data_IF_408374417370
#
_entry.id   IF_408374417370
#
_cell.length_a   1.000
_cell.length_b   1.000
_cell.length_c   1.000
_cell.angle_alpha   90.00
_cell.angle_beta   90.00
_cell.angle_gamma   90.00
#
_symmetry.space_group_name_H-M   'P 1'
#
loop_
_entity.id
_entity.type
_entity.pdbx_description
1 polymer ?
#
# COMPACT_ATOMS: atom_id res chain seq x y z
N UNK A 1 -15.71 -26.64 4.84
CA UNK A 1 -17.83 -26.93 5.94
C UNK A 1 -18.53 -26.04 4.87
N UNK A 2 -19.52 -26.57 4.75
CA UNK A 2 -20.89 -26.64 4.12
C UNK A 2 -21.78 -25.59 5.12
N UNK A 3 -22.30 -24.74 4.15
CA UNK A 3 -23.37 -23.29 4.42
C UNK A 3 -24.55 -24.21 4.60
N UNK A 4 -25.45 -23.57 6.27
CA UNK A 4 -26.22 -23.98 6.63
C UNK A 4 -27.42 -23.36 6.07
N UNK A 5 -28.60 -23.69 6.29
CA UNK A 5 -29.53 -22.26 6.11
C UNK A 5 -29.93 -20.87 7.11
N UNK A 6 -29.17 -21.38 8.02
CA UNK A 6 -28.68 -19.97 9.41
C UNK A 6 -27.64 -19.61 8.89
N UNK A 7 -26.90 -19.72 7.50
CA UNK A 7 -25.71 -19.07 7.00
C UNK A 7 -26.07 -17.60 6.62
N UNK A 8 -25.77 -16.35 7.17
CA UNK A 8 -26.34 -15.38 7.27
C UNK A 8 -25.64 -14.89 5.15
N UNK A 9 -26.48 -14.75 4.40
CA UNK A 9 -26.05 -14.39 3.03
C UNK A 9 -25.50 -13.38 2.54
N UNK A 10 -25.40 -12.09 3.76
CA UNK A 10 -24.85 -11.06 3.36
C UNK A 10 -23.57 -10.88 3.91
N UNK A 11 -23.29 -11.44 4.25
CA UNK A 11 -21.69 -11.91 4.89
C UNK A 11 -20.66 -11.57 3.65
N UNK A 12 -20.27 -10.51 4.08
CA UNK A 12 -19.53 -9.92 3.03
C UNK A 12 -17.81 -10.67 2.90
N UNK A 13 -17.52 -12.27 3.02
CA UNK A 13 -16.29 -12.25 2.64
C UNK A 13 -15.68 -12.65 1.38
N UNK A 14 -14.44 -12.55 0.50
CA UNK A 14 -13.74 -12.51 -0.03
C UNK A 14 -12.59 -13.78 0.52
N UNK A 15 -12.12 -14.53 -1.00
CA UNK A 15 -10.86 -15.36 -1.03
C UNK A 15 -9.63 -14.49 -0.60
N UNK A 16 -9.04 -14.69 0.33
CA UNK A 16 -8.32 -14.13 0.91
C UNK A 16 -8.08 -13.26 2.43
N UNK A 17 -9.48 -12.95 2.59
CA UNK A 17 -9.88 -12.49 4.01
C UNK A 17 -9.17 -13.36 5.20
N UNK A 18 -8.90 -12.82 6.22
CA UNK A 18 -8.97 -13.19 7.43
C UNK A 18 -9.94 -13.37 8.08
N UNK A 19 -10.54 -14.38 8.98
CA UNK A 19 -11.76 -14.72 9.30
C UNK A 19 -11.06 -15.48 10.74
N UNK A 20 -12.06 -15.68 11.97
CA UNK A 20 -11.85 -16.40 12.77
C UNK A 20 -12.70 -17.65 12.69
N UNK A 21 -12.09 -18.68 13.26
CA UNK A 21 -13.46 -20.23 12.68
C UNK A 21 -13.60 -20.70 14.50
N UNK A 22 -14.73 -20.81 14.80
CA UNK A 22 -14.84 -21.29 16.11
C UNK A 22 -16.15 -22.51 16.10
N UNK A 23 -16.19 -23.75 16.71
CA UNK A 23 -17.24 -24.61 17.36
C UNK A 23 -18.57 -24.14 17.59
N UNK A 24 -19.08 -24.24 17.51
CA UNK A 24 -20.72 -23.94 18.38
C UNK A 24 -21.64 -24.62 18.67
N UNK A 25 -22.14 -24.80 19.74
CA UNK A 25 -23.13 -25.42 20.31
C UNK A 25 -24.61 -25.33 20.08
N UNK A 26 -25.08 -23.88 19.80
CA UNK A 26 -26.04 -23.23 19.87
C UNK A 26 -25.86 -21.75 19.03
N UNK A 27 -26.44 -21.72 17.49
CA UNK A 27 -26.64 -20.36 16.63
C UNK A 27 -26.44 -19.57 17.22
N UNK A 28 -26.50 -19.01 18.97
CA UNK A 28 -25.89 -17.81 19.56
C UNK A 28 -25.45 -17.64 20.03
N UNK A 29 -24.22 -19.36 20.36
CA UNK A 29 -22.38 -18.67 20.71
C UNK A 29 -21.67 -17.80 19.98
N UNK A 30 -21.17 -17.10 20.88
CA UNK A 30 -19.96 -16.20 20.38
C UNK A 30 -18.83 -16.80 20.36
N UNK A 31 -17.96 -15.81 19.76
CA UNK A 31 -16.21 -15.89 19.96
C UNK A 31 -15.90 -15.98 20.96
N UNK A 32 -16.57 -14.78 21.84
CA UNK A 32 -16.04 -15.15 23.37
C UNK A 32 -16.41 -16.11 24.74
N UNK A 33 -16.83 -17.13 24.06
CA UNK A 33 -17.30 -18.33 24.92
C UNK A 33 -16.08 -19.49 24.04
N UNK A 34 -15.62 -19.48 23.29
CA UNK A 34 -15.27 -20.57 22.37
C UNK A 34 -13.64 -20.48 22.05
N UNK A 35 -12.55 -21.43 22.10
CA UNK A 35 -11.14 -21.54 21.48
C UNK A 35 -11.85 -21.01 20.22
N UNK A 36 -11.04 -19.67 19.52
CA UNK A 36 -11.29 -19.33 18.44
C UNK A 36 -9.79 -19.49 17.75
N UNK A 37 -9.82 -20.55 16.04
CA UNK A 37 -8.97 -20.51 15.67
C UNK A 37 -8.76 -19.98 14.29
N UNK A 38 -7.69 -18.70 14.04
CA UNK A 38 -7.38 -18.20 13.13
C UNK A 38 -7.52 -18.82 11.87
N UNK A 39 -7.77 -18.21 10.35
CA UNK A 39 -8.02 -18.93 9.23
C UNK A 39 -8.06 -17.86 8.43
N UNK A 40 -7.44 -18.40 6.86
CA UNK A 40 -7.76 -17.72 5.68
C UNK A 40 -8.72 -18.35 4.73
N UNK A 41 -9.87 -17.31 4.40
CA UNK A 41 -10.32 -18.33 3.21
C UNK A 41 -10.22 -18.10 1.98
N UNK A 42 -9.97 -19.30 1.53
CA UNK A 42 -9.38 -20.51 0.14
C UNK A 42 -10.70 -19.74 -0.77
N UNK A 43 -11.72 -20.48 -0.77
CA UNK A 43 -12.64 -20.54 -1.49
C UNK A 43 -14.23 -20.54 -1.07
N UNK A 44 -14.82 -19.41 -1.75
CA UNK A 44 -16.27 -19.41 -0.92
C UNK A 44 -17.08 -19.52 -2.14
N UNK A 45 -17.84 -20.45 -2.27
CA UNK A 45 -19.13 -20.74 -3.22
C UNK A 45 -20.79 -20.30 -2.06
N UNK A 46 -21.61 -20.56 -3.32
CA UNK A 46 -23.22 -20.54 -2.58
C UNK A 46 -23.43 -21.87 -1.55
N UNK A 47 -22.48 -22.74 -1.65
CA UNK A 47 -22.76 -23.83 -0.46
C UNK A 47 -21.81 -24.30 0.33
N UNK A 48 -20.80 -23.73 0.17
CA UNK A 48 -19.40 -23.99 1.27
C UNK A 48 -18.10 -22.74 1.02
N UNK A 49 -17.37 -22.83 1.88
CA UNK A 49 -16.35 -22.40 2.44
C UNK A 49 -15.09 -23.26 2.94
N UNK A 50 -14.56 -22.75 2.26
CA UNK A 50 -12.97 -23.82 2.28
C UNK A 50 -11.90 -22.41 2.97
N UNK A 51 -11.27 -22.88 3.94
CA UNK A 51 -10.51 -22.20 4.58
C UNK A 51 -9.09 -23.15 4.84
N UNK A 52 -7.73 -22.28 4.91
CA UNK A 52 -6.57 -22.45 5.22
C UNK A 52 -6.19 -22.19 7.06
N UNK A 53 -5.99 -23.13 7.73
CA UNK A 53 -5.82 -22.64 9.07
C UNK A 53 -4.30 -21.96 9.11
N UNK A 54 -4.41 -20.78 10.03
CA UNK A 54 -3.29 -20.16 10.29
C UNK A 54 -1.95 -20.47 10.90
N UNK A 55 -2.26 -21.30 11.82
CA UNK A 55 -1.82 -21.73 12.72
C UNK A 55 -1.54 -23.65 12.55
N UNK A 56 -0.74 -24.34 12.70
CA UNK A 56 -1.06 -25.73 13.27
C UNK A 56 -1.74 -26.49 14.25
N UNK A 57 -2.90 -27.21 14.14
CA UNK A 57 -3.63 -27.66 15.00
C UNK A 57 -2.90 -29.40 15.58
N UNK A 58 -2.58 -28.97 16.49
CA UNK A 58 -2.72 -30.29 17.21
C UNK A 58 -3.54 -31.17 17.82
N UNK A 59 -4.65 -30.54 17.99
CA UNK A 59 -5.64 -31.29 18.38
C UNK A 59 -6.95 -31.28 17.33
N UNK A 60 -7.40 -32.01 16.70
CA UNK A 60 -7.96 -32.20 15.49
C UNK A 60 -9.85 -32.70 15.82
N UNK A 61 -9.71 -33.36 16.43
CA UNK A 61 -10.68 -33.83 17.18
C UNK A 61 -12.44 -32.76 17.25
N UNK A 62 -12.04 -31.31 17.73
CA UNK A 62 -12.83 -30.66 17.47
C UNK A 62 -13.64 -30.41 15.85
N UNK A 63 -12.66 -31.09 14.87
CA UNK A 63 -13.54 -30.90 13.70
C UNK A 63 -14.27 -31.76 13.01
N UNK A 64 -13.40 -33.31 13.85
CA UNK A 64 -14.79 -34.94 13.63
C UNK A 64 -15.99 -34.87 14.42
N UNK A 65 -16.14 -34.13 15.63
CA UNK A 65 -17.27 -34.34 16.68
C UNK A 65 -17.92 -32.74 17.15
N UNK A 66 -17.28 -31.73 16.43
CA UNK A 66 -18.57 -30.61 16.48
C UNK A 66 -19.09 -30.24 14.63
N UNK A 67 -20.60 -30.39 14.56
CA UNK A 67 -21.47 -30.17 13.54
C UNK A 67 -21.58 -29.01 12.60
N UNK A 68 -21.73 -28.04 14.31
CA UNK A 68 -21.96 -26.32 13.90
C UNK A 68 -20.57 -25.51 14.11
N UNK A 69 -20.07 -24.72 13.11
CA UNK A 69 -18.86 -23.91 13.17
C UNK A 69 -19.29 -22.43 12.75
N UNK A 70 -18.73 -21.46 13.24
CA UNK A 70 -19.10 -19.91 13.19
C UNK A 70 -17.66 -19.71 12.43
N UNK A 71 -18.35 -18.38 11.57
CA UNK A 71 -16.84 -18.10 10.78
C UNK A 71 -17.46 -16.39 10.88
N UNK A 72 -16.49 -15.72 11.29
CA UNK A 72 -16.53 -14.06 11.66
C UNK A 72 -15.67 -13.56 11.15
N UNK A 73 -15.51 -12.24 10.76
CA UNK A 73 -14.29 -11.66 10.46
C UNK A 73 -13.22 -11.43 11.68
N UNK A 74 -12.11 -11.53 11.10
CA UNK A 74 -11.04 -11.47 12.58
C UNK A 74 -10.99 -10.22 12.35
N UNK A 75 -12.32 -9.28 13.51
CA UNK A 75 -11.75 -7.69 14.04
C UNK A 75 -11.00 -7.57 15.04
N UNK A 76 -10.68 -9.19 15.76
CA UNK A 76 -9.27 -8.70 16.77
C UNK A 76 -7.83 -8.83 16.26
N UNK A 77 -7.30 -8.08 15.94
CA UNK A 77 -6.44 -7.11 15.33
C UNK A 77 -5.60 -7.79 15.67
N UNK A 78 -4.98 -8.03 14.39
CA UNK A 78 -3.04 -8.17 14.29
C UNK A 78 -2.49 -7.16 13.79
N UNK A 79 -3.38 -5.84 13.63
CA UNK A 79 -3.16 -4.53 13.14
C UNK A 79 -2.43 -3.35 14.20
N UNK A 80 -3.51 -3.65 15.31
CA UNK A 80 -3.09 -2.72 16.65
C UNK A 80 -1.46 -3.19 17.17
N UNK A 81 -1.42 -4.69 17.32
CA UNK A 81 -0.03 -5.14 17.61
C UNK A 81 1.10 -4.45 17.10
N UNK A 82 0.77 -4.75 15.56
CA UNK A 82 1.77 -4.16 14.90
C UNK A 82 1.65 -2.71 14.79
N UNK A 83 1.01 -1.69 15.08
CA UNK A 83 1.15 -0.56 15.22
C UNK A 83 1.64 -0.18 16.92
N UNK A 84 1.13 -0.76 17.99
CA UNK A 84 2.22 -0.53 18.82
C UNK A 84 3.54 -0.91 19.00
N UNK A 85 3.86 -2.10 18.18
CA UNK A 85 5.16 -2.57 18.12
C UNK A 85 5.92 -1.25 16.77
N UNK A 86 5.38 -0.68 16.03
CA UNK A 86 5.56 0.34 15.21
C UNK A 86 6.24 1.72 16.07
N UNK A 87 5.03 1.97 16.86
CA UNK A 87 5.42 2.60 18.01
C UNK A 87 6.65 2.69 18.91
N UNK A 88 6.78 1.58 19.37
CA UNK A 88 7.51 1.23 20.32
C UNK A 88 8.97 0.95 19.43
N UNK A 89 9.28 0.86 18.43
CA UNK A 89 10.00 1.07 17.53
C UNK A 89 10.95 2.27 17.69
N UNK A 90 9.94 2.97 16.97
CA UNK A 90 10.16 5.20 17.11
C UNK A 90 10.30 4.88 18.20
N UNK A 91 9.92 5.14 19.17
CA UNK A 91 10.40 5.47 20.34
C UNK A 91 11.71 5.34 20.77
N UNK A 92 11.69 4.10 20.58
CA UNK A 92 13.53 3.91 21.03
C UNK A 92 14.71 3.90 19.88
N UNK A 93 14.38 4.66 18.34
CA UNK A 93 14.75 4.91 17.40
C UNK A 93 15.80 5.90 17.94
N UNK A 94 16.54 6.40 17.10
CA UNK A 94 17.47 6.90 17.04
C UNK A 94 16.49 9.18 17.27
N UNK A 95 17.36 9.84 17.78
CA UNK A 95 16.20 11.36 18.51
C UNK A 95 16.12 12.13 17.09
N UNK A 96 17.06 12.15 16.31
CA UNK A 96 17.12 12.59 15.23
C UNK A 96 16.05 12.59 13.96
N UNK A 97 16.24 10.85 14.01
CA UNK A 97 15.24 10.38 12.84
C UNK A 97 13.76 10.39 13.70
N UNK A 98 13.79 10.50 14.80
CA UNK A 98 12.08 10.62 15.41
C UNK A 98 11.67 11.94 15.34
N UNK A 99 12.50 12.89 15.28
CA UNK A 99 12.20 14.45 14.88
C UNK A 99 12.11 14.75 13.44
N UNK A 100 12.59 13.55 12.69
CA UNK A 100 12.28 13.76 10.96
C UNK A 100 11.00 13.68 10.58
N UNK A 101 10.54 12.28 11.33
CA UNK A 101 9.50 11.72 11.38
C UNK A 101 8.27 12.24 11.68
N UNK A 102 8.31 12.92 12.86
CA UNK A 102 7.54 13.68 13.45
C UNK A 102 7.27 15.36 12.87
N UNK A 103 8.04 15.19 11.72
CA UNK A 103 8.28 16.59 11.12
C UNK A 103 8.42 17.56 12.40
N UNK A 104 9.32 17.65 13.11
CA UNK A 104 9.79 18.78 13.63
C UNK A 104 10.97 18.96 13.40
N UNK A 105 11.90 18.51 12.27
CA UNK A 105 13.47 19.16 11.33
C UNK A 105 12.49 19.58 10.02
N UNK A 106 13.36 20.31 9.14
CA UNK A 106 12.97 20.45 7.91
C UNK A 106 14.08 18.35 7.30
N UNK A 107 13.57 18.07 5.95
CA UNK A 107 14.33 17.06 5.48
C UNK A 107 15.33 18.10 5.15
N UNK A 108 16.66 17.27 4.92
CA UNK A 108 18.15 17.73 4.22
C UNK A 108 17.95 18.07 3.09
N UNK A 109 18.50 19.06 2.74
CA UNK A 109 18.44 19.70 1.07
C UNK A 109 19.29 18.47 0.28
N UNK A 110 18.60 18.85 -1.06
CA UNK A 110 18.87 17.65 -1.87
C UNK A 110 20.54 18.05 -2.62
N UNK A 111 20.84 16.81 -3.14
CA UNK A 111 21.98 16.59 -3.41
C UNK A 111 22.26 17.91 -4.79
N UNK A 112 23.26 18.62 -4.95
CA UNK A 112 23.54 18.67 -5.96
C UNK A 112 23.55 18.27 -7.24
N UNK A 113 24.37 17.07 -7.01
CA UNK A 113 25.15 16.37 -8.00
C UNK A 113 24.26 14.88 -8.17
N UNK A 114 23.79 13.80 -8.90
CA UNK A 114 23.85 12.45 -8.37
C UNK A 114 24.54 12.16 -9.06
N UNK A 115 24.90 10.82 -9.46
CA UNK A 115 25.85 9.74 -10.45
C UNK A 115 25.01 9.16 -11.11
N UNK A 116 24.63 9.26 -12.22
CA UNK A 116 23.34 8.53 -13.24
C UNK A 116 21.92 9.78 -12.96
N UNK A 117 22.21 11.15 -12.61
CA UNK A 117 20.88 11.66 -12.98
C UNK A 117 20.81 12.49 -13.91
N UNK A 118 21.76 12.04 -14.80
CA UNK A 118 21.89 12.51 -16.20
C UNK A 118 21.75 11.15 -17.40
N UNK A 119 21.52 10.71 -16.98
CA UNK A 119 21.82 8.80 -18.08
C UNK A 119 20.54 8.63 -17.88
N UNK A 120 20.10 8.76 -19.43
CA UNK A 120 18.62 8.49 -19.76
C UNK A 120 18.35 7.13 -19.64
N UNK A 121 17.82 6.72 -18.64
CA UNK A 121 17.18 5.36 -18.89
C UNK A 121 16.19 5.29 -19.71
N UNK A 122 15.82 3.95 -20.29
CA UNK A 122 14.23 4.20 -20.95
C UNK A 122 13.77 4.71 -20.47
N UNK A 123 13.18 4.60 -19.42
CA UNK A 123 11.97 5.08 -18.80
C UNK A 123 12.09 6.17 -18.12
N UNK A 124 13.14 7.04 -18.40
CA UNK A 124 13.67 8.21 -18.40
C UNK A 124 13.09 9.32 -19.06
N UNK A 125 13.44 8.51 -21.01
CA UNK A 125 13.04 9.13 -21.94
C UNK A 125 11.53 8.81 -22.71
N UNK A 126 10.68 8.21 -21.73
CA UNK A 126 9.18 8.20 -21.80
C UNK A 126 8.45 8.82 -20.81
N UNK A 127 9.22 9.79 -19.90
CA UNK A 127 8.47 10.54 -19.07
C UNK A 127 8.27 11.90 -20.10
N UNK A 128 6.89 12.56 -19.12
CA UNK A 128 7.03 13.62 -19.75
C UNK A 128 7.66 14.80 -18.99
N UNK A 129 7.97 15.71 -19.57
CA UNK A 129 8.38 17.13 -18.70
C UNK A 129 8.08 17.53 -17.69
N UNK A 130 7.24 17.39 -16.91
CA UNK A 130 6.92 17.68 -15.45
C UNK A 130 7.36 16.31 -15.34
N UNK A 131 7.03 14.94 -15.40
CA UNK A 131 7.67 14.27 -14.66
C UNK A 131 9.56 13.80 -15.21
N UNK A 132 9.69 14.58 -15.64
CA UNK A 132 11.42 14.40 -15.77
C UNK A 132 11.56 15.19 -14.73
N UNK A 133 10.73 16.36 -14.42
CA UNK A 133 11.38 17.67 -13.42
C UNK A 133 11.18 17.14 -12.27
N UNK A 134 10.04 15.83 -11.29
CA UNK A 134 9.63 15.48 -10.55
C UNK A 134 10.51 14.67 -9.89
N UNK A 135 10.97 13.69 -11.07
CA UNK A 135 11.81 12.61 -11.33
C UNK A 135 13.33 12.64 -10.43
N UNK A 136 13.50 13.99 -11.35
CA UNK A 136 15.16 14.22 -10.85
C UNK A 136 14.31 14.48 -9.10
N UNK A 137 13.96 15.60 -8.83
CA UNK A 137 13.63 15.92 -7.30
C UNK A 137 13.71 14.63 -6.29
N UNK A 138 12.77 13.95 -6.46
CA UNK A 138 13.25 12.83 -6.10
C UNK A 138 14.02 11.95 -6.03
N UNK A 139 14.87 11.65 -6.97
CA UNK A 139 16.11 10.84 -7.00
C UNK A 139 17.46 11.69 -6.15
N UNK A 140 16.95 13.13 -6.00
CA UNK A 140 18.21 14.28 -5.41
C UNK A 140 17.80 13.96 -3.94
N UNK A 141 16.72 13.65 -3.81
CA UNK A 141 16.23 14.27 -2.03
C UNK A 141 16.70 13.03 -1.33
N UNK A 142 16.84 13.58 -0.10
CA UNK A 142 18.12 12.78 0.88
C UNK A 142 16.98 12.31 2.00
N UNK A 143 16.84 12.83 2.79
CA UNK A 143 15.85 12.39 4.42
C UNK A 143 14.29 11.44 3.36
N UNK A 144 13.45 12.59 2.73
CA UNK A 144 12.21 12.00 1.97
C UNK A 144 11.80 12.56 0.97
N UNK A 145 11.03 11.82 0.22
CA UNK A 145 10.18 12.64 -1.01
C UNK A 145 8.86 12.58 -0.91
N UNK A 146 7.88 13.11 -1.25
CA UNK A 146 6.29 12.85 -1.36
C UNK A 146 5.80 13.50 -2.05
N UNK A 147 5.30 12.30 -3.22
CA UNK A 147 4.73 12.22 -4.29
C UNK A 147 3.31 12.81 -4.02
N UNK A 148 2.32 13.39 -4.61
CA UNK A 148 0.93 13.87 -4.47
C UNK A 148 0.56 13.54 -6.22
N UNK A 149 0.29 12.24 -6.19
CA UNK A 149 -0.82 12.50 -7.96
C UNK A 149 -2.08 11.40 -7.37
N UNK A 150 -2.92 12.40 -7.98
CA UNK A 150 -4.19 12.39 -8.50
C UNK A 150 -4.26 11.07 -9.39
N UNK A 151 -5.52 10.27 -9.76
CA UNK A 151 -5.82 9.26 -10.17
C UNK A 151 -5.40 9.52 -12.02
N UNK A 152 -5.12 8.49 -12.42
CA UNK A 152 -4.14 8.37 -13.56
C UNK A 152 -3.10 9.60 -14.71
N UNK A 153 -2.29 9.67 -13.42
CA UNK A 153 -1.21 10.72 -13.59
C UNK A 153 0.03 9.66 -13.51
N UNK A 154 -0.19 8.62 -13.49
CA UNK A 154 1.06 7.86 -13.59
C UNK A 154 2.03 7.44 -12.78
N UNK A 155 1.27 7.39 -11.44
CA UNK A 155 2.33 7.18 -9.93
C UNK A 155 3.01 6.19 -10.04
N UNK A 156 2.11 4.95 -10.09
CA UNK A 156 2.65 3.53 -10.18
C UNK A 156 3.41 3.04 -11.30
N UNK A 157 2.26 3.20 -12.35
CA UNK A 157 3.33 2.57 -13.81
C UNK A 157 4.06 3.44 -14.28
N UNK A 158 4.62 4.67 -14.12
CA UNK A 158 5.24 5.43 -14.88
C UNK A 158 6.36 5.42 -14.02
N UNK A 159 6.04 6.56 -12.70
CA UNK A 159 7.33 6.99 -11.81
C UNK A 159 7.50 6.01 -10.89
N UNK A 160 7.31 5.20 -10.22
CA UNK A 160 7.55 3.89 -9.50
C UNK A 160 8.43 3.00 -10.20
N UNK A 161 7.88 3.12 -11.77
CA UNK A 161 8.66 1.62 -12.59
C UNK A 161 10.29 2.83 -13.11
N UNK A 162 9.76 4.15 -13.39
CA UNK A 162 11.38 4.72 -13.44
C UNK A 162 12.06 4.87 -12.74
N UNK A 163 11.59 4.92 -11.37
CA UNK A 163 12.26 5.21 -10.24
C UNK A 163 13.42 3.39 -9.82
N UNK A 164 12.35 2.41 -9.95
CA UNK A 164 12.81 1.31 -10.20
C UNK A 164 13.71 0.60 -10.96
N UNK A 165 13.80 1.08 -12.33
CA UNK A 165 14.56 1.13 -13.35
C UNK A 165 16.19 1.92 -12.77
N UNK A 166 15.66 3.16 -12.56
CA UNK A 166 17.10 3.93 -12.68
C UNK A 166 17.71 3.14 -10.84
N UNK A 167 17.85 2.79 -10.16
CA UNK A 167 17.53 1.93 -8.88
C UNK A 167 18.85 0.92 -9.51
N UNK A 168 18.18 0.24 -10.37
CA UNK A 168 18.55 -1.39 -10.92
C UNK A 168 19.87 -1.14 -12.30
N UNK A 169 19.76 0.40 -12.51
CA UNK A 169 21.09 0.81 -13.62
C UNK A 169 21.94 1.76 -13.43
N UNK A 170 21.53 2.86 -12.35
CA UNK A 170 22.56 3.77 -12.03
C UNK A 170 22.89 3.34 -10.75
N UNK A 171 22.44 2.60 -9.69
CA UNK A 171 22.86 2.41 -8.38
C UNK A 171 22.98 1.21 -7.45
N UNK A 172 23.80 0.69 -6.78
CA UNK A 172 23.86 -0.88 -5.99
C UNK A 172 22.91 -0.73 -4.87
N UNK A 173 21.92 0.34 -4.87
CA UNK A 173 20.82 0.37 -3.76
C UNK A 173 20.20 -0.77 -3.99
N UNK A 174 19.54 -1.43 -2.94
CA UNK A 174 18.17 -2.48 -3.12
C UNK A 174 16.97 -1.28 -2.33
N UNK A 175 16.05 -1.81 -2.98
CA UNK A 175 15.07 -1.31 -3.00
C UNK A 175 13.49 -1.87 -2.42
N UNK A 176 13.28 -1.29 -1.26
CA UNK A 176 11.83 -2.46 -0.74
C UNK A 176 10.75 -1.17 -0.84
N UNK A 177 9.60 -2.16 -1.84
CA UNK A 177 8.69 -1.66 -2.25
C UNK A 177 7.16 -2.12 -1.17
N UNK A 178 6.72 -0.81 -0.97
CA UNK A 178 5.44 -1.34 -0.18
C UNK A 178 4.24 -0.76 -0.50
N UNK A 179 2.86 -1.53 -0.23
CA UNK A 179 1.44 -0.40 -0.23
C UNK A 179 0.93 -1.33 0.51
N UNK A 180 -0.40 -0.40 0.65
CA UNK A 180 -1.89 -0.55 1.45
C UNK A 180 -2.40 -2.12 1.46
N UNK A 181 -2.36 -2.28 0.37
CA UNK A 181 -3.57 -3.33 -0.27
C UNK A 181 -2.83 -4.51 -1.25
N UNK A 182 -3.02 -5.52 -1.30
CA UNK A 182 -2.49 -6.57 -2.10
C UNK A 182 -2.65 -6.45 -3.61
N UNK A 183 -3.68 -5.43 -4.15
CA UNK A 183 -3.89 -5.59 -5.71
C UNK A 183 -3.15 -4.11 -5.71
N UNK A 184 -2.66 -3.48 -4.76
CA UNK A 184 -1.57 -2.32 -5.03
C UNK A 184 -0.16 -2.88 -5.12
N UNK A 185 -0.13 -3.89 -4.54
CA UNK A 185 1.32 -4.20 -4.90
C UNK A 185 1.43 -5.20 -5.88
N UNK A 186 -0.16 -5.93 -6.18
CA UNK A 186 0.15 -6.69 -7.97
C UNK A 186 0.37 -5.84 -8.86
N UNK A 187 -0.45 -4.24 -8.95
CA UNK A 187 0.13 -3.34 -9.49
C UNK A 187 1.61 -2.74 -9.44
N UNK A 188 2.23 -2.85 -8.73
CA UNK A 188 3.88 -2.63 -8.49
C UNK A 188 4.23 -3.34 -9.40
N UNK A 189 4.25 -5.28 -8.97
CA UNK A 189 4.72 -6.06 -9.80
C UNK A 189 4.15 -5.93 -11.10
N UNK A 190 3.01 -5.32 -11.86
CA UNK A 190 3.12 -5.37 -12.97
C UNK A 190 3.59 -4.28 -13.66
N UNK A 191 4.24 -3.15 -13.15
CA UNK A 191 4.84 -1.92 -13.66
C UNK A 191 6.24 -2.59 -13.41
N UNK A 192 6.78 -3.36 -12.54
CA UNK A 192 8.16 -3.92 -12.70
C UNK A 192 7.98 -4.61 -13.78
N UNK A 193 7.24 -5.49 -14.10
CA UNK A 193 7.16 -6.99 -14.85
C UNK A 193 7.37 -5.91 -16.77
N UNK A 194 6.59 -4.53 -16.77
CA UNK A 194 6.45 -3.86 -17.89
C UNK A 194 8.41 -3.60 -18.46
N UNK A 195 9.10 -3.13 -17.10
CA UNK A 195 10.43 -3.06 -17.04
C UNK A 195 11.07 -4.08 -18.35
N UNK A 196 10.73 -4.83 -18.40
CA UNK A 196 10.51 -6.23 -19.64
C UNK A 196 12.15 -7.02 -19.24
N UNK A 197 12.98 -7.43 -19.83
CA UNK A 197 14.41 -7.99 -19.71
C UNK A 197 13.99 -9.42 -18.76
N UNK A 198 15.37 -9.66 -17.78
CA UNK A 198 15.38 -10.22 -16.71
C UNK A 198 14.42 -9.28 -15.14
N UNK A 199 13.84 -8.76 -15.24
CA UNK A 199 13.19 -8.25 -14.36
C UNK A 199 12.66 -8.79 -13.21
N UNK A 200 11.99 -10.17 -13.38
CA UNK A 200 11.93 -11.27 -12.58
C UNK A 200 12.92 -11.71 -11.85
N UNK A 201 14.08 -11.82 -12.35
CA UNK A 201 15.19 -12.41 -12.01
C UNK A 201 15.87 -11.20 -10.87
N UNK A 202 14.95 -10.20 -10.24
CA UNK A 202 15.79 -8.56 -9.45
C UNK A 202 14.97 -8.87 -8.54
N UNK A 203 13.08 -9.09 -8.41
CA UNK A 203 12.34 -8.75 -7.22
C UNK A 203 11.87 -9.90 -6.69
N UNK A 204 11.32 -10.13 -5.41
CA UNK A 204 10.85 -10.89 -4.57
C UNK A 204 9.59 -10.35 -4.21
N UNK A 205 8.64 -10.93 -4.12
CA UNK A 205 7.21 -10.40 -3.23
C UNK A 205 7.31 -11.30 -2.10
N UNK A 206 6.82 -10.53 -1.01
CA UNK A 206 6.24 -10.68 0.30
C UNK A 206 4.61 -11.09 0.66
N UNK A 207 4.02 -12.12 0.66
CA UNK A 207 3.22 -12.05 0.89
C UNK A 207 2.59 -13.53 0.85
N UNK A 208 0.79 -13.85 1.01
CA UNK A 208 0.53 -15.41 0.76
C UNK A 208 0.19 -15.37 -0.68
N UNK A 209 0.35 -16.89 -1.05
CA UNK A 209 -0.15 -17.47 -1.90
C UNK A 209 -1.61 -16.92 -2.21
N UNK A 210 -2.59 -17.21 -1.48
CA UNK A 210 -3.88 -16.82 -1.34
C UNK A 210 -4.83 -15.22 -1.75
N UNK A 211 -3.42 -14.54 -1.43
CA UNK A 211 -3.38 -13.05 -1.76
C UNK A 211 -2.89 -12.39 -2.71
N UNK A 212 -1.47 -13.22 -3.72
CA UNK A 212 -1.14 -12.76 -4.49
C UNK A 212 -2.06 -13.20 -5.85
N UNK A 213 -2.06 -12.34 -6.83
CA UNK A 213 -2.47 -12.45 -8.41
C UNK A 213 -1.74 -14.12 -8.85
N UNK A 214 -2.18 -15.06 -9.85
CA UNK A 214 -1.34 -15.89 -10.12
C UNK A 214 -0.39 -15.46 -10.81
N UNK A 215 -0.47 -14.52 -11.51
CA UNK A 215 0.87 -14.37 -12.44
C UNK A 215 2.07 -13.90 -11.38
N UNK A 216 1.92 -14.04 -10.25
CA UNK A 216 3.06 -13.57 -9.33
C UNK A 216 3.18 -14.56 -8.77
N UNK A 217 2.75 -15.59 -8.63
CA UNK A 217 3.02 -16.87 -7.52
C UNK A 217 4.39 -17.48 -7.59
N UNK A 218 5.08 -17.11 -9.09
CA UNK A 218 6.47 -17.53 -9.10
C UNK A 218 7.81 -16.72 -8.48
N UNK A 219 7.14 -15.23 -8.29
CA UNK A 219 7.81 -14.34 -7.48
C UNK A 219 7.97 -14.98 -5.95
N UNK A 220 7.16 -15.04 -5.36
CA UNK A 220 6.74 -15.34 -3.83
C UNK A 220 8.10 -15.78 -3.65
N UNK A 221 8.16 -15.21 -2.07
CA UNK A 221 9.44 -15.63 -1.61
C UNK A 221 9.72 -16.70 -0.42
N UNK A 222 7.71 -17.18 -0.57
CA UNK A 222 8.02 -18.85 0.26
C UNK A 222 8.08 -20.01 -0.83
N UNK A 223 7.55 -19.00 -2.42
CA UNK A 223 8.04 -20.07 -2.86
C UNK A 223 9.77 -20.49 -3.02
N UNK A 224 10.40 -19.45 -3.63
CA UNK A 224 11.56 -19.68 -3.34
C UNK A 224 12.74 -20.21 -2.17
N UNK A 225 12.12 -19.79 -1.11
CA UNK A 225 12.63 -20.25 -0.38
C UNK A 225 12.27 -22.27 0.13
N UNK A 226 11.21 -22.54 0.03
CA UNK A 226 10.58 -23.73 0.20
C UNK A 226 11.55 -25.10 0.27
N UNK A 227 12.81 -25.14 -0.33
CA UNK A 227 13.91 -26.02 -0.72
C UNK A 227 15.09 -25.63 -0.46
N UNK A 228 14.97 -24.18 0.84
CA UNK A 228 16.35 -23.86 1.73
C UNK A 228 16.38 -24.33 2.80
N UNK A 229 17.58 -25.18 3.18
CA UNK A 229 18.08 -25.49 4.75
C UNK A 229 18.65 -25.08 5.29
N UNK A 230 19.31 -24.29 4.91
CA UNK A 230 20.80 -23.37 5.45
C UNK A 230 20.66 -21.88 5.15
N UNK A 231 21.48 -21.37 6.18
CA UNK A 231 21.11 -19.79 6.37
C UNK A 231 22.17 -19.28 5.05
N UNK A 232 23.37 -19.91 4.58
CA UNK A 232 24.30 -19.62 3.61
C UNK A 232 23.20 -19.34 1.85
N UNK A 233 22.42 -20.13 1.79
CA UNK A 233 21.48 -20.64 0.70
C UNK A 233 20.53 -19.14 0.53
N UNK A 234 19.83 -19.03 2.09
CA UNK A 234 18.63 -18.03 2.19
C UNK A 234 19.66 -16.72 2.06
N UNK A 235 20.73 -16.50 2.28
CA UNK A 235 21.18 -15.11 2.16
C UNK A 235 21.63 -14.98 0.90
N UNK A 236 22.30 -15.99 -0.02
CA UNK A 236 22.70 -15.73 -1.14
C UNK A 236 21.46 -15.83 -2.08
N UNK A 237 20.06 -16.43 -1.60
CA UNK A 237 18.74 -15.91 -2.10
C UNK A 237 18.49 -14.39 -2.47
N UNK A 238 18.75 -14.03 -0.84
CA UNK A 238 18.20 -12.45 -0.62
C UNK A 238 19.45 -11.04 -1.34
N UNK A 239 20.82 -11.99 -1.33
CA UNK A 239 21.72 -10.92 -1.72
C UNK A 239 21.55 -10.92 -3.61
N UNK A 240 20.82 -11.91 -4.06
CA UNK A 240 20.82 -11.92 -5.81
C UNK A 240 19.74 -11.07 -6.08
N UNK A 241 18.80 -10.64 -4.60
CA UNK A 241 17.18 -9.92 -5.50
C UNK A 241 17.91 -8.79 -4.95
N UNK A 242 17.21 -7.66 -5.91
CA UNK A 242 17.70 -5.90 -5.43
C UNK A 242 16.35 -5.32 -4.91
N UNK A 243 14.93 -6.06 -5.58
CA UNK A 243 13.68 -5.56 -5.21
C UNK A 243 12.91 -6.61 -4.27
N UNK A 244 12.42 -5.97 -3.94
CA UNK A 244 10.98 -6.47 -2.24
C UNK A 244 10.13 -5.73 -2.71
N UNK A 245 8.74 -6.48 -3.03
CA UNK A 245 7.60 -5.64 -2.78
C UNK A 245 6.79 -6.52 -2.13
N UNK A 246 5.98 -5.36 -1.33
CA UNK A 246 5.00 -6.29 -0.23
C UNK A 246 3.77 -5.28 0.32
N UNK A 247 2.74 -5.68 0.85
CA UNK A 247 1.80 -5.07 1.80
C UNK A 247 3.02 -4.61 3.30
N UNK A 248 2.40 -3.69 3.41
CA UNK A 248 3.18 -2.77 4.97
C UNK A 248 2.84 -3.97 5.81
N UNK A 249 1.52 -4.43 6.07
CA UNK A 249 0.73 -5.37 7.13
C UNK A 249 2.14 -6.58 6.85
N UNK A 250 2.31 -6.97 5.63
CA UNK A 250 2.56 -8.19 5.18
C UNK A 250 4.43 -8.36 5.81
N UNK A 251 4.73 -6.96 5.66
CA UNK A 251 6.24 -6.88 5.92
C UNK A 251 6.57 -6.84 7.06
N UNK A 252 5.54 -5.97 7.93
CA UNK A 252 5.62 -6.01 9.79
C UNK A 252 5.67 -7.21 9.92
N UNK A 253 5.15 -8.52 9.51
CA UNK A 253 5.21 -9.80 9.89
C UNK A 253 6.23 -10.42 9.46
N UNK A 254 7.35 -9.82 8.91
CA UNK A 254 8.29 -10.43 8.44
C UNK A 254 9.75 -9.23 8.51
N UNK A 255 9.49 -8.52 9.61
CA UNK A 255 10.41 -7.53 10.11
C UNK A 255 11.88 -8.52 10.25
N UNK A 256 12.23 -9.62 10.60
CA UNK A 256 13.40 -10.18 10.31
C UNK A 256 14.08 -10.29 9.01
N UNK A 257 13.43 -9.76 7.92
CA UNK A 257 14.20 -9.57 6.59
C UNK A 257 15.42 -8.27 6.33
N UNK A 258 15.14 -7.19 7.41
CA UNK A 258 15.80 -6.07 7.25
C UNK A 258 16.75 -6.44 8.54
N UNK A 259 17.13 -7.29 9.15
CA UNK A 259 18.54 -8.02 9.78
C UNK A 259 19.28 -8.97 8.76
N UNK A 260 18.62 -9.27 7.57
CA UNK A 260 19.16 -10.44 7.18
C UNK A 260 20.00 -9.81 5.79
N UNK A 261 18.88 -8.49 5.21
CA UNK A 261 19.24 -7.70 3.91
C UNK A 261 19.02 -6.44 4.14
N UNK A 262 20.09 -5.69 4.13
CA UNK A 262 20.21 -3.93 4.04
C UNK A 262 19.08 -3.39 2.79
N UNK A 263 18.40 -2.40 2.99
CA UNK A 263 17.48 -1.27 1.78
C UNK A 263 17.85 -0.25 2.26
N UNK A 264 18.57 0.56 1.22
CA UNK A 264 18.92 1.64 1.19
C UNK A 264 17.73 2.64 1.04
N UNK A 265 17.05 2.31 -0.02
CA UNK A 265 15.62 3.02 -0.17
C UNK A 265 14.35 2.47 0.34
N UNK A 266 13.14 3.03 0.75
CA UNK A 266 12.17 2.14 0.77
C UNK A 266 10.89 3.18 -0.07
N UNK A 267 9.56 2.75 -0.91
CA UNK A 267 8.88 3.33 -1.14
C UNK A 267 7.24 2.60 -1.24
N UNK A 268 6.69 3.65 -0.79
CA UNK A 268 5.25 3.26 -0.10
C UNK A 268 4.43 3.87 -1.15
N UNK A 269 4.05 2.89 -1.40
CA UNK A 269 2.52 3.20 -2.89
C UNK A 269 1.16 2.82 -2.15
N UNK A 270 0.16 4.13 -2.15
CA UNK A 270 -0.73 4.32 -1.49
C UNK A 270 -0.66 4.56 -0.45
N UNK A 271 -0.07 5.28 -0.11
CA UNK A 271 0.80 6.35 1.58
C UNK A 271 -0.40 6.86 1.89
N UNK A 272 -1.53 7.33 1.17
CA UNK A 272 -2.57 8.17 1.94
C UNK A 272 -3.58 7.30 1.91
N UNK A 273 -3.67 5.99 1.94
CA UNK A 273 -4.28 4.89 2.94
C UNK A 273 -3.78 4.42 3.93
N UNK A 274 -2.83 4.78 4.60
CA UNK A 274 -1.88 4.11 5.76
C UNK A 274 -1.52 5.06 7.17
N UNK A 275 -2.21 4.80 8.27
CA UNK A 275 -2.04 5.78 8.90
C UNK A 275 -0.68 5.78 9.74
N UNK A 276 -0.61 6.80 10.75
CA UNK A 276 1.13 7.00 11.37
C UNK A 276 1.06 6.04 12.05
N UNK A 277 0.64 5.73 12.68
CA UNK A 277 1.13 4.24 13.70
C UNK A 277 1.81 3.09 13.16
N UNK A 278 1.18 3.01 11.92
CA UNK A 278 1.68 1.59 10.89
C UNK A 278 2.79 2.12 10.33
N UNK A 279 3.41 3.20 10.54
CA UNK A 279 4.55 3.40 9.47
C UNK A 279 5.63 4.50 10.49
N UNK A 280 5.68 4.91 11.66
CA UNK A 280 6.52 5.50 12.00
C UNK A 280 7.78 4.90 12.60
N UNK A 281 7.18 3.71 13.28
CA UNK A 281 8.62 2.38 13.86
C UNK A 281 9.46 2.50 12.33
N UNK A 282 8.53 1.94 10.76
CA UNK A 282 9.01 1.41 9.57
C UNK A 282 10.15 2.82 9.17
N UNK A 283 9.73 3.64 9.42
CA UNK A 283 10.26 4.92 8.80
C UNK A 283 11.70 5.34 9.48
N UNK A 284 11.73 4.83 10.61
CA UNK A 284 12.94 5.29 11.52
C UNK A 284 14.30 4.32 11.08
N UNK A 285 14.23 3.24 10.21
CA UNK A 285 14.64 2.25 10.21
C UNK A 285 15.46 2.45 8.65
N UNK A 286 15.34 3.63 7.63
CA UNK A 286 15.30 3.92 6.66
C UNK A 286 16.15 4.90 6.52
N UNK A 287 17.46 5.32 5.87
CA UNK A 287 17.50 6.86 5.38
C UNK A 287 17.19 7.71 4.58
N UNK A 288 16.66 6.57 3.56
CA UNK A 288 15.88 7.32 2.96
C UNK A 288 14.22 6.68 2.19
N UNK A 289 13.14 7.76 2.41
CA UNK A 289 12.30 7.23 1.89
C UNK A 289 10.85 7.78 1.42
N UNK A 290 10.19 7.36 -0.03
CA UNK A 290 9.52 8.04 -0.96
C UNK A 290 8.01 7.87 -0.54
N UNK A 291 7.31 8.74 -0.11
CA UNK A 291 5.82 8.29 0.18
C UNK A 291 4.57 9.00 -1.43
N UNK A 292 4.55 7.73 -1.93
CA UNK A 292 3.15 8.22 -3.21
C UNK A 292 2.16 7.58 -2.71
N UNK A 293 1.07 8.86 -3.22
CA UNK A 293 -0.70 8.64 -2.67
C UNK A 293 -1.21 9.96 -2.93
N UNK A 294 -2.18 9.99 -2.46
CA UNK A 294 -3.42 11.20 -3.02
C UNK A 294 -4.04 11.31 -2.01
N UNK A 295 -4.22 12.52 -1.22
CA UNK A 295 -4.63 12.74 0.27
C UNK A 295 -6.37 12.99 0.08
N UNK A 296 -6.80 12.96 -1.62
CA UNK A 296 -8.14 13.83 -1.88
C UNK A 296 -8.80 12.31 -2.28
N UNK A 297 -7.99 10.84 -2.52
CA UNK A 297 -8.74 9.99 -2.63
C UNK A 297 -9.42 9.18 -1.18
N UNK A 298 -9.90 7.98 -1.46
CA UNK A 298 -10.14 7.17 -0.10
C UNK A 298 -9.53 7.84 1.08
N UNK A 299 -9.69 7.76 1.98
CA UNK A 299 -9.02 8.21 3.51
C UNK A 299 -8.46 6.89 4.58
N UNK A 300 -7.63 6.82 4.92
CA UNK A 300 -7.60 5.60 5.85
C UNK A 300 -8.67 5.20 6.57
N UNK A 301 -8.48 3.97 6.32
CA UNK A 301 -10.00 3.22 7.36
C UNK A 301 -9.81 3.49 9.04
N UNK A 302 -10.31 4.16 9.77
CA UNK A 302 -10.41 4.49 11.09
C UNK A 302 -11.98 3.48 11.03
N UNK A 303 -11.72 2.92 12.65
CA UNK A 303 -13.04 2.52 13.35
C UNK A 303 -13.86 3.39 14.15
N UNK A 304 -12.55 4.35 15.01
CA UNK A 304 -13.36 5.10 15.87
C UNK A 304 -14.23 6.61 14.90
N UNK A 305 -14.88 6.64 16.26
CA UNK A 305 -16.04 7.50 15.78
C UNK A 305 -15.37 9.12 16.04
N UNK A 306 -15.75 10.52 14.69
CA UNK A 306 -14.92 11.26 14.62
C UNK A 306 -14.54 11.98 15.34
N UNK A 307 -15.77 12.32 16.92
CA UNK A 307 -15.52 13.10 18.08
C UNK A 307 -13.79 12.75 18.68
N UNK A 308 -14.11 11.35 18.61
CA UNK A 308 -12.91 10.99 19.75
C UNK A 308 -11.19 10.74 18.91
N UNK A 309 -11.25 11.45 17.74
CA UNK A 309 -9.95 11.40 16.71
C UNK A 309 -9.56 12.62 16.49
N UNK A 310 -10.46 13.68 17.21
CA UNK A 310 -9.25 15.21 17.25
C UNK A 310 -8.62 15.26 17.96
N UNK A 311 -7.55 15.71 18.38
CA UNK A 311 -6.45 16.09 19.08
C UNK A 311 -6.55 17.36 19.36
N UNK A 312 -6.35 17.46 20.72
CA UNK A 312 -7.02 18.57 21.92
C UNK A 312 -5.05 18.92 22.15
N UNK A 313 -4.27 18.53 22.06
CA UNK A 313 -2.99 18.70 22.48
C UNK A 313 -2.15 19.44 21.59
N UNK A 314 -2.11 20.73 22.30
CA UNK A 314 -1.43 22.07 21.12
C UNK A 314 0.09 21.75 21.07
N UNK A 315 0.95 20.75 21.64
CA UNK A 315 1.92 20.32 21.19
C UNK A 315 2.75 19.48 20.06
N UNK A 316 1.10 18.77 19.82
CA UNK A 316 0.79 17.53 18.55
C UNK A 316 0.23 18.60 17.50
N UNK A 317 -0.35 19.77 17.48
CA UNK A 317 -0.54 20.64 16.27
C UNK A 317 0.51 21.54 16.15
N UNK A 318 1.25 21.50 16.54
CA UNK A 318 2.83 22.16 16.37
C UNK A 318 3.26 21.17 15.30
N UNK A 319 3.19 20.21 15.17
CA UNK A 319 3.70 18.97 14.19
C UNK A 319 2.92 18.61 13.12
N UNK A 320 1.65 19.15 13.12
CA UNK A 320 0.90 19.17 12.31
C UNK A 320 -0.54 17.99 12.70
N UNK A 321 -0.37 17.18 13.43
CA UNK A 321 -1.43 16.17 13.84
C UNK A 321 -2.77 16.92 14.55
N UNK A 322 -3.31 17.19 13.90
CA UNK A 322 -4.72 17.40 14.10
C UNK A 322 -5.94 16.61 14.41
N UNK A 323 -5.65 15.42 13.67
CA UNK A 323 -6.78 14.25 13.45
C UNK A 323 -6.26 13.10 13.38
N UNK A 324 -6.40 11.94 14.20
CA UNK A 324 -5.79 10.62 14.32
C UNK A 324 -6.12 9.86 12.92
N UNK A 325 -7.28 10.58 12.00
CA UNK A 325 -7.68 10.04 11.28
C UNK A 325 -6.76 10.19 9.78
N UNK A 326 -6.08 11.39 9.64
CA UNK A 326 -5.32 11.89 8.99
C UNK A 326 -4.10 10.83 8.53
N UNK A 327 -4.10 10.23 7.16
CA UNK A 327 -2.88 9.35 7.12
C UNK A 327 -1.59 10.39 7.56
N UNK A 328 -0.05 9.50 7.76
CA UNK A 328 0.94 10.14 7.76
C UNK A 328 1.67 10.88 6.19
N UNK A 329 0.74 10.25 5.31
CA UNK A 329 1.13 11.31 3.97
C UNK A 329 0.40 12.51 4.04
N UNK A 330 -0.89 12.29 4.30
CA UNK A 330 -1.49 13.69 4.34
C UNK A 330 -1.30 14.74 5.10
N UNK A 331 -0.63 14.36 6.39
CA UNK A 331 0.00 15.23 7.72
C UNK A 331 1.28 15.45 7.04
N UNK A 332 2.14 14.71 6.69
CA UNK A 332 3.63 15.21 6.64
C UNK A 332 3.38 16.23 5.34
N UNK A 333 2.54 15.83 4.00
CA UNK A 333 2.63 16.86 3.44
C UNK A 333 2.18 18.02 3.49
N UNK A 334 1.02 18.39 4.04
CA UNK A 334 0.46 18.99 4.94
C UNK A 334 1.61 20.23 5.78
N UNK A 335 2.16 19.33 6.40
CA UNK A 335 3.11 19.74 7.14
C UNK A 335 4.31 20.85 6.30
N UNK A 336 4.87 19.92 5.42
CA UNK A 336 5.90 20.14 4.66
C UNK A 336 5.76 21.55 3.49
N UNK A 337 4.14 21.70 3.08
CA UNK A 337 3.28 22.87 2.54
C UNK A 337 3.63 23.85 3.23
N UNK A 338 2.88 23.98 4.18
CA UNK A 338 3.16 24.94 5.47
C UNK A 338 4.21 25.43 5.78
N UNK A 339 5.66 24.77 5.95
CA UNK A 339 6.90 25.10 6.41
C UNK A 339 7.92 25.72 5.03
N UNK A 340 6.83 25.37 3.68
CA UNK A 340 7.92 25.91 2.75
C UNK A 340 8.87 24.73 1.96
N UNK A 341 8.96 23.67 2.62
CA UNK A 341 9.53 22.66 2.14
C UNK A 341 9.50 22.05 1.00
N UNK A 342 9.21 22.67 0.35
CA UNK A 342 8.66 22.40 -1.44
C UNK A 342 9.95 21.35 -2.02
N UNK A 343 11.50 20.98 -1.33
CA UNK A 343 12.38 20.55 -2.21
C UNK A 343 11.80 19.10 -1.56
N UNK A 344 10.84 18.99 -0.79
CA UNK A 344 11.34 17.13 -0.64
C UNK A 344 9.22 17.27 -1.25
N UNK A 345 8.79 18.06 -1.83
CA UNK A 345 6.98 17.69 -2.28
C UNK A 345 7.12 18.10 -3.68
N UNK A 346 6.45 16.67 -4.20
CA UNK A 346 6.26 16.81 -5.93
C UNK A 346 4.47 16.44 -6.09
N UNK A 347 4.30 17.35 -7.01
CA UNK A 347 2.52 17.05 -7.53
C UNK A 347 2.63 16.77 -9.01
N UNK A 348 1.70 15.82 -9.49
CA UNK A 348 1.26 15.16 -10.34
C UNK A 348 0.28 16.16 -10.86
N UNK A 349 0.28 16.95 -12.36
CA UNK A 349 -0.70 17.31 -12.63
C UNK A 349 -1.37 16.66 -13.96
N UNK A 350 -0.91 16.34 -14.97
CA UNK A 350 -1.17 15.90 -16.23
C UNK A 350 -1.83 13.96 -15.84
N UNK A 351 -3.23 13.69 -16.11
CA UNK A 351 -3.50 12.57 -15.80
C UNK A 351 -4.04 12.02 -17.36
N UNK A 352 -4.03 10.60 -17.26
CA UNK A 352 -4.60 10.18 -18.95
C UNK A 352 -5.38 9.05 -18.52
N UNK A 353 -5.88 8.95 -17.66
CA UNK A 353 -6.82 8.03 -17.06
C UNK A 353 -8.68 8.17 -17.48
N UNK A 354 -9.06 9.69 -17.53
CA UNK A 354 -10.55 10.70 -17.22
C UNK A 354 -10.29 11.09 -18.77
N UNK A 355 -11.59 11.09 -19.28
CA UNK A 355 -12.38 12.16 -20.09
C UNK A 355 -12.05 13.61 -19.58
N UNK A 356 -11.93 14.73 -19.98
CA UNK A 356 -11.87 16.41 -19.66
C UNK A 356 -13.33 16.15 -18.70
N UNK A 357 -14.50 16.01 -19.47
CA UNK A 357 -16.01 16.61 -19.08
C UNK A 357 -16.16 15.79 -17.99
N UNK A 358 -15.23 14.30 -17.69
CA UNK A 358 -15.34 13.42 -16.39
C UNK A 358 -14.18 14.19 -15.27
N UNK A 359 -13.47 14.21 -15.59
CA UNK A 359 -12.18 15.17 -14.74
C UNK A 359 -12.86 16.58 -14.46
N UNK A 360 -13.77 17.03 -14.84
CA UNK A 360 -13.77 18.21 -14.63
C UNK A 360 -14.55 18.78 -13.33
N UNK A 361 -15.79 17.74 -12.65
CA UNK A 361 -16.36 17.38 -11.69
C UNK A 361 -15.03 17.62 -10.07
N UNK A 362 -14.06 15.92 -10.60
CA UNK A 362 -12.96 15.72 -9.47
C UNK A 362 -12.05 17.25 -8.97
N UNK A 363 -11.83 17.79 -10.26
CA UNK A 363 -10.50 18.53 -10.72
C UNK A 363 -11.45 20.06 -9.52
N UNK A 364 -12.85 20.33 -9.89
CA UNK A 364 -13.01 21.92 -8.81
C UNK A 364 -13.24 21.52 -7.75
N UNK A 365 -13.63 19.92 -7.34
CA UNK A 365 -14.35 20.20 -6.05
C UNK A 365 -12.99 19.96 -4.83
N UNK A 366 -12.09 18.67 -6.10
CA UNK A 366 -10.90 18.33 -5.24
C UNK A 366 -9.38 18.48 -5.28
N UNK A 367 -9.38 19.14 -6.39
CA UNK A 367 -7.76 18.89 -6.85
C UNK A 367 -7.79 20.72 -7.09
N UNK A 368 -8.71 21.73 -6.89
CA UNK A 368 -8.44 23.04 -6.97
C UNK A 368 -7.75 23.88 -8.47
N UNK A 369 -8.47 22.88 -9.59
CA UNK A 369 -8.78 22.77 -11.00
C UNK A 369 -7.02 23.13 -11.24
N UNK A 370 -6.45 21.70 -10.77
CA UNK A 370 -4.68 21.75 -11.18
C UNK A 370 -4.26 20.67 -12.07
N UNK A 371 -5.34 19.96 -12.05
CA UNK A 371 -5.70 18.83 -12.83
C UNK A 371 -5.41 19.52 -14.65
N UNK A 372 -4.80 18.26 -15.29
CA UNK A 372 -4.68 18.69 -16.62
C UNK A 372 -4.97 17.36 -17.34
N UNK A 373 -5.65 17.22 -18.73
CA UNK A 373 -5.34 15.97 -19.44
C UNK A 373 -3.81 15.88 -20.19
N UNK A 374 -3.22 14.70 -20.08
CA UNK A 374 -1.88 14.13 -20.39
C UNK A 374 -1.75 14.66 -22.00
N UNK A 375 -2.88 14.37 -22.87
CA UNK A 375 -2.73 14.83 -24.57
C UNK A 375 -3.11 16.35 -24.76
N UNK A 376 -2.76 17.28 -24.82
CA UNK A 376 -3.45 18.66 -26.09
C UNK A 376 -4.19 18.11 -26.94
N UNK A 377 -3.63 17.15 -27.52
CA UNK A 377 -4.69 16.42 -29.31
C UNK A 377 -6.35 16.68 -28.89
N UNK A 378 -6.82 17.18 -29.60
CA UNK A 378 -8.78 16.84 -29.29
C UNK A 378 -8.99 15.96 -29.93
N UNK A 379 -8.02 15.28 -31.08
CA UNK A 379 -8.45 13.46 -31.43
C UNK A 379 -8.17 12.61 -30.64
N UNK A 380 -7.49 13.03 -29.12
CA UNK A 380 -7.50 11.92 -28.52
C UNK A 380 -8.71 11.40 -27.62
N UNK A 381 -8.67 10.16 -27.37
CA UNK A 381 -10.02 9.75 -26.74
C UNK A 381 -10.09 10.71 -25.12
N UNK A 382 -9.39 11.21 -24.84
CA UNK A 382 -9.72 12.35 -23.62
C UNK A 382 -10.57 13.33 -24.16
N UNK A 383 -10.52 13.62 -25.38
CA UNK A 383 -11.11 14.85 -25.65
C UNK A 383 -12.52 14.55 -26.43
N UNK A 384 -12.39 13.70 -26.98
CA UNK A 384 -13.10 13.15 -28.16
C UNK A 384 -14.67 13.31 -27.27
N UNK A 385 -16.01 13.32 -28.28
CA UNK A 385 -17.50 13.52 -27.55
C UNK A 385 -17.98 12.61 -26.87
N UNK A 386 -17.93 12.42 -25.64
CA UNK A 386 -18.64 11.47 -24.77
C UNK A 386 -19.65 10.61 -25.64
N UNK A 387 -20.15 9.68 -26.28
CA UNK A 387 -21.36 9.57 -26.88
C UNK A 387 -21.90 8.52 -25.74
N UNK A 388 -22.76 9.10 -25.24
CA UNK A 388 -24.11 8.05 -24.16
C UNK A 388 -24.66 7.68 -25.01
N UNK A 389 -24.65 5.99 -24.79
CA UNK A 389 -26.11 5.28 -25.86
C UNK A 389 -27.13 6.19 -24.69
N UNK A 390 -27.82 6.29 -26.06
CA UNK A 390 -29.65 7.03 -25.18
C UNK A 390 -29.89 5.59 -24.54
N UNK A 391 -30.14 6.10 -22.94
CA UNK A 391 -30.88 5.56 -22.40
C UNK A 391 -32.31 5.23 -22.62
N UNK A 392 -33.31 3.97 -22.62
CA UNK A 392 -34.99 4.37 -22.98
C UNK A 392 -35.05 5.18 -22.39
N UNK A 393 -35.72 6.26 -22.42
CA UNK A 393 -36.39 6.55 -21.52
C UNK A 393 -37.08 5.98 -20.11
N UNK A 394 -36.30 6.15 -18.99
CA UNK A 394 -36.52 5.88 -18.14
C UNK A 394 -37.75 6.11 -17.28
N UNK A 395 -38.50 4.57 -16.87
CA UNK A 395 -39.64 4.86 -16.41
C UNK A 395 -39.53 5.92 -15.07
N UNK A 396 -40.44 6.98 -14.81
CA UNK A 396 -40.69 8.04 -13.87
C UNK A 396 -40.96 7.22 -12.82
N UNK A 397 -40.00 7.47 -11.73
CA UNK A 397 -40.39 6.41 -10.42
C UNK A 397 -41.10 7.70 -9.93
N UNK A 398 -42.37 7.42 -9.59
CA UNK A 398 -43.47 8.19 -9.19
C UNK A 398 -43.21 7.35 -7.38
N UNK A 399 -42.77 8.20 -6.39
CA UNK A 399 -42.40 7.85 -5.16
C UNK A 399 -44.27 7.33 -4.87
N UNK A 400 -44.67 6.52 -4.78
CA UNK A 400 -45.30 6.06 -3.45
C UNK A 400 -45.01 5.95 -2.21
#
# INVERSE_FOLDING_TARGET
>A
FRKTAATNTLANFRAGDIAVLYPAFEPSDTVLQHQVIKCTIVELNNESVKVHLRFQQFNLKPFDTQSLWHLEPDVMDMGFTAMYRSLFEWAGSDAQRRALVLAQRPPAMPLREVSGAGAATSAHNALTEEQKVLFEKMIRSRDYFLLWGPPGTGKTSVMLRALAEWVLEQTTDNLLLLAYTNRAVDEICEALDSIGGSIRDQYLRIGSRFSTAEDFHGQLLSRHTADIHNRADLHALLESRRIFVSTVSSFAQNDGLLRLKKFQRLVIDEASQILEPQLAGLLTRFDHFILIGDHRQLPAVTTQRPQFTLVEDTDLHTIGLVDLRDSYFERLYRRCDQQEWHHALGRLSAQGRMHRDIMEFPNQQFYGNFLNTLSADETDPQHLPLCYPRLPASPVWTKR
#
